data_IF_879446482154
#
_entry.id   IF_879446482154
#
_cell.length_a   1.000
_cell.length_b   1.000
_cell.length_c   1.000
_cell.angle_alpha   90.00
_cell.angle_beta   90.00
_cell.angle_gamma   90.00
#
_symmetry.space_group_name_H-M   'P 1'
#
loop_
_entity.id
_entity.type
_entity.pdbx_description
1 polymer ?
#
# COMPACT_ATOMS: atom_id res chain seq x y z
N UNK A 1 -10.39 20.63 -14.52
CA UNK A 1 -10.84 19.47 -13.27
C UNK A 1 -10.76 20.51 -12.19
N UNK A 2 -11.01 20.97 -10.76
CA UNK A 2 -10.86 21.03 -10.07
C UNK A 2 -9.75 20.43 -9.08
N UNK A 3 -8.73 21.25 -8.67
CA UNK A 3 -8.59 20.71 -7.87
C UNK A 3 -9.00 20.47 -5.94
N UNK A 4 -8.57 18.98 -6.02
CA UNK A 4 -9.62 18.99 -4.32
C UNK A 4 -8.16 19.08 -3.85
N UNK A 5 -7.60 20.34 -2.82
CA UNK A 5 -7.47 20.81 -1.73
C UNK A 5 -7.17 19.06 -0.50
N UNK A 6 -6.31 18.84 0.04
CA UNK A 6 -6.52 17.65 1.16
C UNK A 6 -7.56 18.39 1.98
N UNK A 7 -8.24 17.86 2.88
CA UNK A 7 -9.19 18.19 3.94
C UNK A 7 -9.12 17.14 4.86
N UNK A 8 -9.97 17.31 5.89
CA UNK A 8 -9.50 16.44 6.78
C UNK A 8 -11.04 15.08 6.32
N UNK A 9 -11.69 15.40 5.67
CA UNK A 9 -12.96 15.06 4.57
C UNK A 9 -11.99 13.66 3.24
N UNK A 10 -11.06 14.75 3.06
CA UNK A 10 -10.39 14.02 1.70
C UNK A 10 -8.74 14.29 1.84
N UNK A 11 -8.37 12.97 2.48
CA UNK A 11 -7.05 13.31 3.47
C UNK A 11 -6.05 13.15 2.19
N UNK A 12 -5.84 12.83 1.46
CA UNK A 12 -5.15 12.51 0.02
C UNK A 12 -5.29 12.33 -1.39
N UNK A 13 -5.10 13.07 -2.37
CA UNK A 13 -5.30 12.83 -4.02
C UNK A 13 -4.31 11.45 -4.55
N UNK A 14 -4.66 10.11 -4.33
CA UNK A 14 -3.34 9.03 -4.46
C UNK A 14 -2.67 9.22 -5.65
N UNK A 15 -3.35 9.41 -6.68
CA UNK A 15 -2.85 9.40 -8.05
C UNK A 15 -2.12 10.71 -8.54
N UNK A 16 -2.57 11.81 -7.99
CA UNK A 16 -1.44 13.10 -8.04
C UNK A 16 0.09 12.54 -6.98
N UNK A 17 0.05 12.35 -5.74
CA UNK A 17 0.88 11.80 -5.10
C UNK A 17 1.80 11.10 -5.91
N UNK A 18 1.38 9.78 -6.55
CA UNK A 18 2.31 8.66 -6.67
C UNK A 18 2.46 9.38 -8.34
N UNK A 19 1.93 10.33 -8.82
CA UNK A 19 2.20 11.43 -10.13
C UNK A 19 3.62 12.40 -9.83
N UNK A 20 3.51 12.95 -8.86
CA UNK A 20 4.29 13.78 -8.07
C UNK A 20 5.13 13.04 -7.03
N UNK A 21 5.51 11.65 -6.88
CA UNK A 21 6.65 11.11 -6.65
C UNK A 21 7.84 11.07 -7.80
N UNK A 22 8.78 11.50 -7.43
CA UNK A 22 10.25 11.14 -8.24
C UNK A 22 10.30 9.59 -8.17
N UNK A 23 10.80 9.01 -8.95
CA UNK A 23 10.98 7.50 -9.12
C UNK A 23 11.82 6.77 -7.60
N UNK A 24 11.98 7.38 -6.66
CA UNK A 24 12.10 7.38 -5.53
C UNK A 24 11.18 5.95 -4.63
N UNK A 25 12.38 5.20 -4.36
CA UNK A 25 10.90 4.00 -3.62
C UNK A 25 10.99 4.37 -2.31
N UNK A 26 9.27 3.56 -2.10
CA UNK A 26 8.92 3.77 -0.43
C UNK A 26 7.63 4.00 -0.05
N UNK A 27 7.32 5.15 0.81
CA UNK A 27 6.17 5.49 1.38
C UNK A 27 6.22 6.55 1.02
N UNK A 28 5.32 7.08 0.11
CA UNK A 28 5.25 8.81 -0.50
C UNK A 28 4.16 8.97 0.11
N UNK A 29 2.42 8.33 0.89
CA UNK A 29 2.18 9.03 1.88
C UNK A 29 1.33 8.05 2.91
N UNK A 30 0.98 8.30 3.93
CA UNK A 30 0.23 8.04 5.14
C UNK A 30 -1.22 8.66 5.87
N UNK A 31 -1.73 7.67 6.37
CA UNK A 31 -2.94 8.26 6.69
C UNK A 31 -2.41 8.21 8.30
N UNK A 32 -2.93 9.86 8.34
CA UNK A 32 -2.06 10.60 10.12
C UNK A 32 -2.86 11.36 10.85
N UNK A 33 -4.35 11.40 10.51
CA UNK A 33 -5.32 11.92 11.01
C UNK A 33 -5.55 11.32 12.62
N UNK A 34 -6.10 12.31 13.44
CA UNK A 34 -6.12 11.77 15.09
C UNK A 34 -7.29 10.92 15.00
N UNK A 35 -7.25 10.11 16.13
CA UNK A 35 -8.81 9.13 16.52
C UNK A 35 -8.63 8.07 15.34
N UNK A 36 -8.01 8.01 14.24
CA UNK A 36 -8.52 7.31 13.09
C UNK A 36 -7.53 5.98 13.56
N UNK A 37 -8.90 4.56 13.02
CA UNK A 37 -9.05 3.44 13.26
C UNK A 37 -7.98 2.60 11.89
N UNK A 38 -8.10 2.69 11.18
CA UNK A 38 -7.09 2.74 10.27
C UNK A 38 -5.84 3.07 10.14
N UNK A 39 -4.97 2.08 9.45
CA UNK A 39 -3.73 2.53 8.79
C UNK A 39 -3.15 2.43 7.42
N UNK A 40 -3.43 3.17 6.10
CA UNK A 40 -2.68 3.43 5.25
C UNK A 40 -1.33 4.29 5.02
N UNK A 41 -0.99 2.91 3.75
CA UNK A 41 0.44 3.70 2.98
C UNK A 41 -0.01 3.76 1.51
N UNK A 42 0.26 5.09 0.84
CA UNK A 42 0.38 4.72 -0.49
C UNK A 42 2.50 4.11 -0.61
N UNK A 43 2.85 3.38 -0.91
CA UNK A 43 3.76 2.48 -1.34
C UNK A 43 4.41 3.08 -2.73
N UNK A 44 5.46 3.44 -3.19
CA UNK A 44 5.89 2.90 -4.58
C UNK A 44 7.30 2.16 -4.70
N UNK A 45 7.12 1.26 -5.63
CA UNK A 45 7.92 0.24 -6.57
C UNK A 45 8.54 0.68 -7.58
N UNK A 46 9.99 1.01 -7.72
CA UNK A 46 10.44 1.48 -8.95
C UNK A 46 10.27 -0.36 -10.24
N UNK A 47 10.50 0.37 -11.44
CA UNK A 47 10.81 -0.44 -11.81
C UNK A 47 11.17 -1.62 -12.07
N UNK A 48 10.71 -2.90 -12.17
CA UNK A 48 11.57 -4.26 -11.46
C UNK A 48 12.12 -4.24 -9.66
N UNK A 49 11.76 -3.42 -9.50
CA UNK A 49 11.64 -3.90 -7.51
C UNK A 49 10.47 -4.70 -7.24
N UNK A 50 11.07 -5.27 -5.72
CA UNK A 50 10.50 -6.23 -5.44
C UNK A 50 10.61 -6.16 -3.62
N UNK A 51 9.24 -6.48 -3.78
CA UNK A 51 9.14 -6.80 -1.71
C UNK A 51 8.82 -8.06 -1.93
N UNK A 52 9.79 -8.74 -0.91
CA UNK A 52 10.26 -10.40 -1.21
C UNK A 52 9.10 -10.40 -0.38
N UNK A 53 8.79 -12.62 -0.12
CA UNK A 53 8.55 -13.00 0.37
C UNK A 53 8.42 -12.89 2.10
N UNK A 54 6.83 -12.00 2.72
CA UNK A 54 6.94 -12.04 4.31
C UNK A 54 5.18 -12.77 4.46
N UNK A 55 5.25 -12.71 5.51
CA UNK A 55 4.12 -12.99 6.34
C UNK A 55 3.66 -11.72 7.56
N UNK A 56 2.28 -11.69 7.39
CA UNK A 56 2.01 -10.09 8.35
C UNK A 56 0.67 -11.56 9.18
N UNK A 57 1.27 -11.73 10.30
CA UNK A 57 0.45 -12.63 11.09
C UNK A 57 -0.84 -11.78 11.82
N UNK A 58 -1.12 -10.98 12.28
CA UNK A 58 -1.96 -10.32 12.86
C UNK A 58 -3.27 -9.50 11.62
N UNK A 59 -2.82 -9.20 10.99
CA UNK A 59 -3.62 -8.50 9.88
C UNK A 59 -3.83 -8.64 8.66
N UNK A 60 -5.55 -8.67 8.47
CA UNK A 60 -5.60 -8.84 6.86
C UNK A 60 -5.14 -7.21 6.46
N UNK A 61 -4.21 -6.99 5.06
CA UNK A 61 -4.69 -6.17 4.37
C UNK A 61 -4.87 -6.02 3.26
N UNK A 62 -6.03 -4.94 2.59
CA UNK A 62 -6.56 -4.28 1.03
C UNK A 62 -5.34 -3.77 0.64
N UNK A 63 -4.95 -4.55 -0.17
CA UNK A 63 -3.67 -3.59 -1.67
C UNK A 63 -4.42 -3.31 -2.87
N UNK A 64 -4.38 -2.00 -3.19
CA UNK A 64 -5.57 -1.20 -4.24
C UNK A 64 -4.35 -0.31 -5.16
N UNK A 65 -4.01 -1.17 -6.28
CA UNK A 65 -3.39 -0.71 -7.03
C UNK A 65 -3.22 0.95 -7.64
N UNK A 66 -2.93 2.18 -7.62
CA UNK A 66 -3.04 3.52 -7.76
C UNK A 66 -2.79 3.74 -9.10
N UNK A 67 -1.33 3.69 -9.52
CA UNK A 67 -0.61 3.39 -10.53
C UNK A 67 0.55 2.44 -11.15
N UNK A 68 0.82 2.23 -12.48
CA UNK A 68 1.74 1.01 -12.64
C UNK A 68 1.29 0.13 -12.80
N UNK A 69 1.69 -1.08 -13.13
CA UNK A 69 1.85 -2.78 -12.82
C UNK A 69 2.56 -3.43 -12.30
N UNK A 70 1.86 -4.64 -11.92
CA UNK A 70 2.73 -5.89 -11.30
C UNK A 70 2.29 -6.74 -10.74
N UNK A 71 3.14 -7.96 -10.20
CA UNK A 71 2.46 -8.76 -9.85
C UNK A 71 2.39 -9.39 -8.31
N UNK A 72 1.35 -9.79 -7.78
CA UNK A 72 0.86 -9.36 -6.06
C UNK A 72 0.46 -11.26 -6.01
N UNK A 73 1.68 -11.85 -5.02
CA UNK A 73 1.49 -13.00 -4.66
C UNK A 73 0.93 -13.32 -2.98
N UNK A 74 -0.47 -14.22 -3.32
CA UNK A 74 -0.77 -14.45 -2.48
C UNK A 74 -0.70 -15.99 -2.20
N UNK A 75 -0.69 -16.55 -1.29
CA UNK A 75 -0.67 -18.16 -0.87
C UNK A 75 0.62 -18.69 -2.15
N UNK A 76 -0.11 -19.40 -2.69
CA UNK A 76 0.00 -20.16 -4.08
C UNK A 76 -0.04 -19.27 -5.11
N UNK A 77 -0.98 -18.60 -5.27
CA UNK A 77 -1.79 -17.68 -6.64
C UNK A 77 -0.59 -16.45 -7.07
N UNK A 78 -0.39 -15.98 -7.77
CA UNK A 78 0.44 -14.93 -8.73
C UNK A 78 -0.97 -14.17 -9.32
N UNK A 79 -1.30 -13.09 -8.66
CA UNK A 79 -2.01 -12.27 -9.53
C UNK A 79 -1.31 -10.99 -10.16
N UNK A 80 -1.56 -10.97 -11.60
CA UNK A 80 -1.25 -9.60 -12.36
C UNK A 80 -2.48 -8.51 -12.04
N UNK A 81 -1.73 -7.36 -11.51
CA UNK A 81 -2.74 -6.58 -10.65
C UNK A 81 -1.88 -5.09 -11.83
N UNK A 82 -3.31 -4.53 -12.06
CA UNK A 82 -2.71 -2.90 -12.62
C UNK A 82 -3.71 -1.75 -12.13
N UNK A 83 -4.32 -0.38 -12.38
CA UNK A 83 -4.69 0.39 -11.75
C UNK A 83 -6.24 0.05 -11.66
N UNK A 84 -6.73 0.36 -10.61
CA UNK A 84 -7.90 -0.47 -10.07
C UNK A 84 -7.95 -1.51 -9.52
N UNK A 85 -7.28 -2.50 -9.59
CA UNK A 85 -7.10 -3.25 -8.68
C UNK A 85 -7.00 -3.76 -7.37
N UNK A 86 -7.92 -4.50 -6.69
CA UNK A 86 -7.80 -4.36 -5.46
C UNK A 86 -7.57 -5.91 -4.72
N UNK A 87 -6.56 -6.31 -4.25
CA UNK A 87 -6.34 -7.50 -3.61
C UNK A 87 -6.65 -7.73 -2.16
N UNK A 88 -7.25 -8.60 -1.73
CA UNK A 88 -7.31 -9.25 -0.27
C UNK A 88 -6.27 -10.12 0.55
N UNK A 89 -5.45 -9.66 0.92
CA UNK A 89 -3.97 -10.19 1.71
C UNK A 89 -4.46 -10.66 2.81
N UNK A 90 -4.75 -11.94 3.01
CA UNK A 90 -5.22 -12.36 4.43
C UNK A 90 -3.99 -12.84 5.56
N UNK A 91 -4.32 -12.61 6.55
CA UNK A 91 -3.47 -12.86 8.09
C UNK A 91 -2.92 -14.12 7.74
N UNK A 92 -1.67 -14.03 8.27
CA UNK A 92 -0.88 -15.32 8.12
C UNK A 92 -0.31 -15.82 6.92
N UNK A 93 -1.03 -15.31 6.10
CA UNK A 93 -0.70 -15.88 4.25
C UNK A 93 0.60 -15.26 3.98
N UNK A 94 1.57 -15.96 3.01
CA UNK A 94 2.98 -15.36 2.50
C UNK A 94 2.32 -14.51 1.50
N UNK A 95 2.82 -13.33 1.19
CA UNK A 95 2.97 -12.77 0.03
C UNK A 95 4.09 -11.72 -0.39
N UNK A 96 3.84 -11.57 -1.60
CA UNK A 96 5.00 -11.14 -2.23
C UNK A 96 4.61 -9.90 -3.67
N UNK A 97 5.15 -8.98 -3.39
CA UNK A 97 4.76 -7.94 -4.64
C UNK A 97 5.91 -7.74 -5.34
N UNK A 98 5.64 -7.19 -6.56
CA UNK A 98 6.99 -6.78 -7.89
C UNK A 98 6.26 -6.35 -8.71
N UNK A 99 6.81 -5.16 -8.94
CA UNK A 99 6.94 -3.89 -9.68
C UNK A 99 7.27 -4.31 -11.62
N UNK A 100 6.68 -4.08 -12.38
CA UNK A 100 6.15 -4.24 -13.69
C UNK A 100 7.27 -3.26 -14.07
N UNK A 101 7.63 -3.42 -15.37
CA UNK A 101 8.58 -2.36 -16.00
C UNK A 101 7.88 -0.29 -16.23
N UNK A 102 7.16 -0.54 -15.53
CA UNK A 102 6.68 1.47 -15.39
C UNK A 102 7.27 1.56 -14.28
N UNK A 103 6.86 0.68 -12.97
CA UNK A 103 6.88 0.65 -11.48
C UNK A 103 5.28 0.92 -10.94
N UNK A 104 5.51 0.61 -9.95
CA UNK A 104 3.69 0.16 -9.40
C UNK A 104 3.69 0.85 -7.67
N UNK A 105 2.98 2.16 -7.87
CA UNK A 105 2.30 2.32 -7.05
C UNK A 105 1.06 2.01 -6.37
N UNK A 106 0.35 2.08 -5.68
CA UNK A 106 -0.11 1.28 -4.56
C UNK A 106 -0.77 1.46 -2.72
N UNK A 107 -1.50 1.38 -2.42
CA UNK A 107 -2.50 2.15 -1.35
C UNK A 107 -2.76 0.77 -0.76
N UNK A 108 -1.77 0.68 0.60
CA UNK A 108 -1.94 -0.46 1.64
C UNK A 108 -3.16 -0.10 2.71
N UNK A 109 -4.03 -0.92 3.13
CA UNK A 109 -5.15 -0.08 4.30
C UNK A 109 -5.45 -1.83 5.25
N UNK A 110 -5.15 -1.40 6.26
CA UNK A 110 -5.25 -2.58 7.29
C UNK A 110 -5.95 -1.65 8.65
N UNK A 111 -6.03 -2.27 9.57
CA UNK A 111 -6.71 -2.11 10.55
C UNK A 111 -5.66 -1.64 11.70
N UNK A 112 -5.74 -0.61 12.23
CA UNK A 112 -4.77 0.15 13.06
C UNK A 112 -3.76 -0.51 14.03
N UNK A 113 -2.66 -0.34 13.74
CA UNK A 113 -1.95 -1.35 15.03
C UNK A 113 -1.87 -0.46 16.12
N UNK A 114 -2.20 -0.86 17.16
CA UNK A 114 -2.00 -0.77 18.28
C UNK A 114 -0.27 -0.58 18.92
N UNK A 115 -0.40 0.95 19.21
CA UNK A 115 1.45 1.21 19.16
C UNK A 115 2.28 0.09 20.09
N UNK A 116 3.36 0.46 19.64
CA UNK A 116 4.24 -0.63 20.19
C UNK A 116 4.52 -0.28 21.71
N UNK A 117 3.30 -1.67 22.47
CA UNK A 117 3.72 -1.73 23.78
C UNK A 117 4.39 -2.45 24.40
N UNK A 118 5.61 -1.40 24.73
CA UNK A 118 7.05 -2.22 25.63
C UNK A 118 6.32 -2.49 26.61
N UNK A 119 6.26 -4.25 27.20
CA UNK A 119 6.15 -4.21 28.46
C UNK A 119 6.98 -4.05 28.77
N UNK A 120 6.81 -3.32 30.09
CA UNK A 120 7.57 -3.60 31.21
C UNK A 120 7.76 -5.11 31.68
N UNK A 121 8.53 -5.75 32.03
CA UNK A 121 9.16 -7.21 32.45
C UNK A 121 9.37 -7.13 34.19
#
# INVERSE_FOLDING_TARGET
>A
MSATIPSETVPANLTRIAAAGEDAPGVLWRLREEGRQLDANLVHLPAGERIGTHTEPDLDVLLVVVTGTGTVTTGEDAVAAGPGSLVWLTRGQARAVEAGPGGLSYLTVHRRRPGLRIGLR
#
